data_IF_749783364978
#
_entry.id   IF_749783364978
#
_cell.length_a   1.000
_cell.length_b   1.000
_cell.length_c   1.000
_cell.angle_alpha   90.00
_cell.angle_beta   90.00
_cell.angle_gamma   90.00
#
_symmetry.space_group_name_H-M   'P 1'
#
loop_
_entity.id
_entity.type
_entity.pdbx_description
1 polymer ?
#
# COMPACT_ATOMS: atom_id res chain seq x y z
N UNK A 1 -1.95 0.16 7.21
CA UNK A 1 -2.82 1.55 7.48
C UNK A 1 -3.99 1.33 8.00
N UNK A 2 -4.89 2.10 8.05
CA UNK A 2 -6.23 2.48 9.20
C UNK A 2 -7.23 2.68 8.29
N UNK A 3 -8.79 2.53 7.83
CA UNK A 3 -9.17 3.08 7.61
C UNK A 3 -10.22 3.46 8.69
N UNK A 4 -10.75 4.44 9.21
CA UNK A 4 -11.65 4.80 10.26
C UNK A 4 -12.99 6.02 9.90
N UNK A 5 -13.91 5.64 10.03
CA UNK A 5 -14.96 7.22 9.77
C UNK A 5 -14.90 7.85 8.05
N UNK A 6 -14.48 6.40 7.45
CA UNK A 6 -14.04 7.02 5.66
C UNK A 6 -12.51 7.87 5.62
N UNK A 7 -11.92 7.78 7.01
CA UNK A 7 -10.69 9.04 7.18
C UNK A 7 -9.26 7.42 6.88
N UNK A 8 -8.10 7.92 6.37
CA UNK A 8 -7.00 6.41 5.79
C UNK A 8 -5.85 7.20 6.86
N UNK A 9 -5.79 6.81 7.79
CA UNK A 9 -4.18 6.58 8.33
C UNK A 9 -3.24 5.57 7.87
N UNK A 10 -2.29 6.31 7.37
CA UNK A 10 -1.05 5.67 6.92
C UNK A 10 -0.23 5.48 7.83
N UNK A 11 0.30 3.54 7.92
CA UNK A 11 1.30 3.35 9.10
C UNK A 11 2.40 2.51 8.56
N UNK A 12 2.08 2.24 7.36
CA UNK A 12 2.89 1.14 6.53
C UNK A 12 4.18 1.78 6.26
N UNK A 13 5.35 0.79 6.30
CA UNK A 13 6.72 1.79 6.24
C UNK A 13 7.40 0.62 5.28
N UNK A 14 8.02 1.49 4.48
CA UNK A 14 9.76 0.62 3.86
C UNK A 14 10.65 1.51 4.88
N UNK A 15 11.60 0.82 5.05
CA UNK A 15 12.94 1.74 5.70
C UNK A 15 14.07 1.06 5.37
N UNK A 16 14.64 2.30 4.70
CA UNK A 16 16.20 2.43 4.26
C UNK A 16 16.95 2.69 5.48
N UNK A 17 18.19 1.60 4.86
CA UNK A 17 19.36 1.97 5.70
C UNK A 17 20.10 3.30 4.85
N UNK A 18 21.00 3.47 6.23
CA UNK A 18 21.70 5.16 5.18
C UNK A 18 22.58 5.00 4.21
N UNK A 19 23.20 3.11 4.05
CA UNK A 19 24.29 3.15 3.20
C UNK A 19 23.76 3.14 2.04
N UNK A 20 21.87 2.64 1.90
CA UNK A 20 21.61 2.96 0.48
C UNK A 20 21.79 4.22 -0.14
N UNK A 21 21.73 5.27 0.72
CA UNK A 21 22.00 6.25 -0.22
C UNK A 21 23.41 6.73 -0.52
N UNK A 22 24.26 6.19 -0.31
CA UNK A 22 25.38 6.31 -0.52
C UNK A 22 26.01 5.97 -2.57
N UNK A 23 26.34 6.96 -3.10
CA UNK A 23 26.07 7.05 -4.18
C UNK A 23 27.33 5.75 -4.49
N UNK A 24 28.07 5.74 -4.22
CA UNK A 24 29.32 4.80 -4.08
C UNK A 24 29.25 3.21 -3.66
N UNK A 25 28.10 2.82 -2.78
CA UNK A 25 27.93 1.47 -2.46
C UNK A 25 26.40 1.05 -3.49
N UNK A 26 25.54 2.32 -4.10
CA UNK A 26 24.56 1.25 -4.71
C UNK A 26 24.30 1.55 -6.11
N UNK A 27 23.98 0.66 -7.14
CA UNK A 27 23.39 1.29 -8.32
C UNK A 27 22.18 1.68 -8.69
N UNK A 28 21.81 1.41 -7.67
CA UNK A 28 20.02 2.07 -7.36
C UNK A 28 19.85 3.18 -6.48
N UNK A 29 18.69 4.18 -7.21
CA UNK A 29 18.58 5.10 -6.79
C UNK A 29 16.70 5.19 -5.93
N UNK A 30 16.54 5.68 -4.96
CA UNK A 30 15.02 5.77 -4.77
C UNK A 30 14.55 6.80 -5.50
N UNK A 31 13.08 6.44 -6.53
CA UNK A 31 12.70 7.11 -7.54
C UNK A 31 11.25 7.54 -6.90
N UNK A 32 10.77 6.99 -6.28
CA UNK A 32 9.32 7.24 -5.40
C UNK A 32 9.16 6.57 -4.86
N UNK A 33 7.90 6.51 -3.54
CA UNK A 33 7.13 5.74 -2.88
C UNK A 33 5.63 5.69 -2.94
N UNK A 34 4.72 5.16 -3.05
CA UNK A 34 3.38 5.15 -3.55
C UNK A 34 2.15 4.18 -2.54
N UNK A 35 0.93 4.09 -2.83
CA UNK A 35 -0.06 3.44 -2.03
C UNK A 35 -0.46 3.13 -2.74
N UNK A 36 -0.55 1.92 -3.71
CA UNK A 36 -0.94 1.25 -4.62
C UNK A 36 -2.52 0.61 -4.81
N UNK A 37 -3.50 1.83 -4.83
CA UNK A 37 -4.82 2.03 -4.20
C UNK A 37 -5.78 1.51 -5.58
N UNK A 38 -5.15 0.59 -6.82
CA UNK A 38 -6.15 0.38 -8.13
C UNK A 38 -7.28 0.38 -7.80
N UNK A 39 -8.40 0.48 -8.64
CA UNK A 39 -9.67 0.55 -8.37
C UNK A 39 -9.75 -1.61 -8.30
N UNK A 40 -9.25 -2.54 -8.69
CA UNK A 40 -9.65 -3.55 -8.75
C UNK A 40 -9.51 -3.98 -7.66
N UNK A 41 -8.57 -3.61 -6.65
CA UNK A 41 -8.15 -3.65 -5.01
C UNK A 41 -10.01 -3.21 -4.28
N UNK A 42 -10.57 -2.07 -4.37
CA UNK A 42 -11.68 -1.60 -4.35
C UNK A 42 -13.11 -2.36 -4.11
N UNK A 43 -13.62 -2.03 -3.24
CA UNK A 43 -15.36 -2.44 -3.10
C UNK A 43 -15.66 -1.74 -4.51
N UNK A 44 -16.66 -1.95 -5.28
CA UNK A 44 -16.91 -1.47 -6.26
C UNK A 44 -18.63 -1.00 -6.29
N UNK A 45 -19.22 -1.01 -4.94
CA UNK A 45 -20.64 -0.83 -5.06
C UNK A 45 -21.21 -1.08 -3.26
N UNK A 46 -21.59 -0.19 -3.31
CA UNK A 46 -22.76 -0.06 -1.67
C UNK A 46 -22.09 0.84 -0.56
N UNK A 47 -22.59 0.86 0.66
CA UNK A 47 -21.80 1.98 1.43
C UNK A 47 -20.44 2.43 1.29
N UNK A 48 -19.18 0.94 0.97
CA UNK A 48 -17.89 1.38 1.17
C UNK A 48 -17.25 1.39 -0.14
N UNK A 49 -17.93 1.70 -0.90
CA UNK A 49 -17.86 2.05 -2.41
C UNK A 49 -15.85 2.45 -2.30
N UNK A 50 -14.86 2.04 -2.65
CA UNK A 50 -13.62 2.57 -2.61
C UNK A 50 -12.91 2.25 -1.68
N UNK A 51 -13.51 1.58 -1.00
CA UNK A 51 -12.38 0.73 0.71
C UNK A 51 -12.13 -0.35 -0.26
N UNK A 52 -10.90 -0.72 0.41
CA UNK A 52 -10.41 -2.27 0.21
C UNK A 52 -11.03 -3.21 0.21
N UNK A 53 -11.07 -4.05 -0.81
CA UNK A 53 -11.88 -5.45 -1.05
C UNK A 53 -11.68 -6.10 -0.38
N UNK A 54 -12.03 -6.34 0.90
CA UNK A 54 -11.33 -7.47 2.03
C UNK A 54 -11.90 -9.06 1.97
N UNK A 55 -10.81 -9.68 2.19
CA UNK A 55 -10.89 -11.31 1.90
C UNK A 55 -11.65 -11.95 3.25
N UNK A 56 -11.68 -10.99 4.23
CA UNK A 56 -12.66 -11.01 5.44
C UNK A 56 -13.26 -10.20 6.30
N UNK A 57 -14.47 -10.36 6.76
CA UNK A 57 -14.79 -9.19 7.37
C UNK A 57 -15.50 -10.17 8.55
N UNK A 58 -15.06 -9.79 9.77
CA UNK A 58 -15.36 -11.17 10.68
C UNK A 58 -14.76 -12.52 10.82
N UNK A 59 -15.77 -13.28 11.02
CA UNK A 59 -15.50 -14.85 10.22
C UNK A 59 -16.23 -15.27 9.10
N UNK A 60 -16.83 -13.99 8.41
CA UNK A 60 -17.79 -13.81 7.28
C UNK A 60 -16.41 -14.03 5.52
N UNK A 61 -16.14 -15.07 4.79
CA UNK A 61 -15.01 -14.74 3.39
C UNK A 61 -15.56 -14.17 2.66
N UNK A 62 -15.20 -12.83 2.25
CA UNK A 62 -15.65 -12.19 1.54
C UNK A 62 -15.05 -12.28 -0.40
N UNK A 63 -14.01 -13.25 -0.25
CA UNK A 63 -13.29 -13.61 -1.59
C UNK A 63 -12.22 -12.00 -2.36
N UNK A 64 -12.22 -11.14 -1.23
CA UNK A 64 -11.36 -9.58 -1.49
C UNK A 64 -9.74 -10.54 -1.36
N UNK A 65 -9.25 -9.11 -1.98
CA UNK A 65 -7.37 -9.33 -2.03
C UNK A 65 -6.61 -8.93 -0.20
N UNK A 66 -7.21 -7.98 0.13
CA UNK A 66 -6.95 -7.17 1.17
C UNK A 66 -7.37 -6.57 2.00
N UNK A 67 -7.46 -6.40 3.89
CA UNK A 67 -7.97 -5.10 3.85
C UNK A 67 -7.33 -4.10 4.36
N UNK A 68 -5.87 -4.13 3.54
CA UNK A 68 -4.66 -2.83 3.38
C UNK A 68 -4.90 -3.04 2.21
N UNK A 69 -4.51 -1.48 1.68
CA UNK A 69 -3.84 -1.36 0.28
C UNK A 69 -2.18 -1.66 0.73
N UNK A 70 -1.46 -2.50 -0.25
CA UNK A 70 -0.10 -2.14 -0.38
C UNK A 70 0.46 -0.98 -0.37
N UNK A 71 1.93 -0.91 0.06
CA UNK A 71 2.55 0.11 -0.28
C UNK A 71 4.20 -0.29 -1.49
N UNK A 72 4.68 0.80 -2.03
CA UNK A 72 5.66 -0.36 -3.04
C UNK A 72 6.74 1.28 -2.97
N UNK A 73 7.75 0.94 -3.50
CA UNK A 73 8.50 2.12 -3.88
C UNK A 73 9.47 1.72 -5.10
N UNK A 74 9.41 3.40 -6.53
CA UNK A 74 10.39 2.56 -7.56
C UNK A 74 11.49 3.16 -7.27
N UNK A 75 12.52 2.25 -7.67
CA UNK A 75 13.90 2.20 -7.83
C UNK A 75 14.99 2.63 -9.29
N UNK A 76 15.08 3.46 -9.82
CA UNK A 76 16.07 3.45 -11.24
C UNK A 76 17.33 3.38 -10.91
N UNK A 77 18.24 2.47 -11.92
CA UNK A 77 19.28 2.70 -12.04
C UNK A 77 20.50 3.70 -11.83
N UNK A 78 21.28 4.26 -11.49
CA UNK A 78 22.07 5.11 -12.05
C UNK A 78 22.52 5.49 -13.01
#
# INVERSE_FOLDING_TARGET
SLSYNFQWNLFDQILFSTNFFDINNSTLNFASADVFNSKFLTQYHGKYKGQPFRTFVGKKFKGGYSDHFPVYIQLKTS
#
